data_IF_652604228213
#
_entry.id   IF_652604228213
#
_cell.length_a   1.000
_cell.length_b   1.000
_cell.length_c   1.000
_cell.angle_alpha   90.00
_cell.angle_beta   90.00
_cell.angle_gamma   90.00
#
_symmetry.space_group_name_H-M   'P 1'
#
loop_
_entity.id
_entity.type
_entity.pdbx_description
1 polymer ?
#
# COMPACT_ATOMS: atom_id res chain seq x y z
N UNK A 1 -5.52 19.09 24.82
CA UNK A 1 -5.70 18.17 24.49
C UNK A 1 -7.41 17.84 23.43
N UNK A 2 -8.35 17.62 23.98
CA UNK A 2 -8.91 17.59 22.83
C UNK A 2 -9.14 18.10 21.10
N UNK A 3 -8.40 18.99 21.06
CA UNK A 3 -8.71 19.60 19.84
C UNK A 3 -8.00 19.10 19.07
N UNK A 4 -6.92 18.72 19.05
CA UNK A 4 -5.69 17.86 19.06
C UNK A 4 -6.43 16.70 18.30
N UNK A 5 -6.96 15.80 19.16
CA UNK A 5 -7.64 14.20 19.29
C UNK A 5 -8.52 14.63 18.13
N UNK A 6 -9.60 15.47 18.19
CA UNK A 6 -10.28 15.29 16.72
C UNK A 6 -9.83 15.63 15.38
N UNK A 7 -8.50 16.66 15.25
CA UNK A 7 -8.04 16.93 14.33
C UNK A 7 -7.17 16.04 13.81
N UNK A 8 -6.32 14.53 14.63
CA UNK A 8 -5.96 13.42 14.56
C UNK A 8 -7.05 12.72 13.90
N UNK A 9 -8.49 12.26 14.40
CA UNK A 9 -9.25 11.77 13.94
C UNK A 9 -9.85 11.88 12.50
N UNK A 10 -9.90 12.80 11.81
CA UNK A 10 -10.11 13.75 11.22
C UNK A 10 -8.95 13.17 10.12
N UNK A 11 -7.86 13.54 10.08
CA UNK A 11 -6.90 13.17 8.96
C UNK A 11 -6.65 11.59 8.72
N UNK A 12 -7.30 10.74 10.00
CA UNK A 12 -7.33 9.15 9.79
C UNK A 12 -8.60 8.92 8.74
N UNK A 13 -10.22 9.47 8.85
CA UNK A 13 -11.05 9.67 8.50
C UNK A 13 -10.73 9.86 7.07
N UNK A 14 -9.98 10.85 6.59
CA UNK A 14 -9.47 11.66 5.48
C UNK A 14 -8.47 10.98 4.65
N UNK A 15 -7.70 10.45 5.78
CA UNK A 15 -6.70 9.28 4.78
C UNK A 15 -7.53 7.83 4.28
N UNK A 16 -8.31 7.32 4.76
CA UNK A 16 -8.92 6.19 5.08
C UNK A 16 -10.05 6.68 3.34
N UNK A 17 -10.78 7.57 3.21
CA UNK A 17 -11.37 7.91 2.41
C UNK A 17 -10.33 7.79 1.19
N UNK A 18 -9.57 8.72 1.10
CA UNK A 18 -8.51 8.46 0.26
C UNK A 18 -7.70 7.02 -0.49
N UNK A 19 -7.67 6.60 0.58
CA UNK A 19 -7.61 4.66 0.40
C UNK A 19 -8.82 4.26 -0.28
N UNK A 20 -10.12 4.57 0.02
CA UNK A 20 -11.13 4.03 -0.67
C UNK A 20 -11.26 4.17 -1.54
N UNK A 21 -10.85 5.58 -2.86
CA UNK A 21 -11.13 5.62 -3.86
C UNK A 21 -10.02 4.91 -4.39
N UNK A 22 -9.31 4.30 -3.78
CA UNK A 22 -7.82 3.11 -5.18
C UNK A 22 -8.87 3.02 -5.68
N UNK A 23 -9.78 1.66 -5.86
CA UNK A 23 -10.56 1.09 -6.78
C UNK A 23 -10.94 1.76 -7.74
N UNK A 24 -11.65 3.40 -7.52
CA UNK A 24 -12.27 3.68 -8.62
C UNK A 24 -11.23 4.07 -9.53
N UNK A 25 -9.97 4.48 -9.23
CA UNK A 25 -8.58 4.81 -10.32
C UNK A 25 -8.34 3.46 -10.92
N UNK A 26 -7.78 2.68 -10.32
CA UNK A 26 -7.57 1.27 -10.93
C UNK A 26 -8.59 1.14 -12.03
N UNK A 27 -10.04 1.08 -11.72
CA UNK A 27 -10.95 0.71 -12.60
C UNK A 27 -11.02 1.51 -13.69
N UNK A 28 -11.06 2.70 -13.55
CA UNK A 28 -10.73 3.75 -14.44
C UNK A 28 -9.36 3.29 -15.67
N UNK A 29 -8.39 3.33 -15.05
CA UNK A 29 -6.94 2.82 -15.96
C UNK A 29 -7.54 1.08 -16.59
N UNK A 30 -8.23 0.48 -15.82
CA UNK A 30 -8.50 -0.90 -16.59
C UNK A 30 -9.31 -0.45 -17.86
N UNK A 31 -9.98 0.18 -17.53
CA UNK A 31 -10.76 0.85 -18.71
C UNK A 31 -9.89 1.59 -19.59
N UNK A 32 -9.12 1.92 -20.07
CA UNK A 32 -7.75 2.13 -20.75
C UNK A 32 -7.05 1.06 -21.06
N UNK A 33 -7.05 -0.16 -20.83
CA UNK A 33 -6.45 -1.61 -21.32
C UNK A 33 -5.36 -1.39 -20.39
N UNK A 34 -4.91 -0.67 -19.65
CA UNK A 34 -3.47 -0.58 -18.74
C UNK A 34 -3.83 -1.81 -17.46
N UNK A 35 -2.34 -2.48 -17.49
CA UNK A 35 -2.31 -3.30 -16.54
C UNK A 35 -1.78 -3.01 -14.98
N UNK A 36 -2.01 -4.14 -14.21
CA UNK A 36 -1.41 -3.83 -12.90
C UNK A 36 0.30 -3.33 -12.67
N UNK A 37 1.02 -3.61 -13.47
CA UNK A 37 2.04 -3.74 -13.53
C UNK A 37 2.49 -2.20 -14.02
N UNK A 38 1.94 -1.80 -15.45
CA UNK A 38 2.25 -0.82 -15.67
C UNK A 38 1.80 0.53 -14.88
N UNK A 39 0.59 0.40 -13.80
CA UNK A 39 -0.18 1.37 -13.56
C UNK A 39 0.53 1.68 -12.43
N UNK A 40 1.51 0.77 -11.96
CA UNK A 40 2.17 0.73 -10.39
C UNK A 40 3.68 1.22 -10.66
N UNK A 41 3.89 1.02 -12.26
CA UNK A 41 5.63 1.74 -12.53
C UNK A 41 5.27 3.22 -12.41
N UNK A 42 4.00 3.25 -13.20
CA UNK A 42 3.99 5.15 -13.27
C UNK A 42 3.60 5.70 -12.19
N UNK A 43 2.93 5.13 -10.97
CA UNK A 43 2.56 5.12 -9.94
C UNK A 43 3.58 5.78 -8.81
N UNK A 44 4.67 4.71 -8.44
CA UNK A 44 5.73 4.68 -7.67
C UNK A 44 6.75 5.65 -8.48
N UNK A 45 6.94 5.47 -9.96
CA UNK A 45 8.06 6.10 -10.23
C UNK A 45 7.66 7.58 -10.03
N UNK A 46 6.32 8.33 -10.79
CA UNK A 46 6.10 9.95 -10.17
C UNK A 46 6.10 10.04 -8.66
N UNK A 47 5.66 8.84 -7.93
CA UNK A 47 5.63 9.72 -6.48
C UNK A 47 6.98 9.95 -5.68
N UNK A 48 7.84 8.46 -6.26
CA UNK A 48 9.57 8.61 -5.77
C UNK A 48 10.51 10.19 -6.74
N UNK A 49 10.08 10.21 -7.30
CA UNK A 49 10.07 11.50 -8.24
C UNK A 49 9.47 13.16 -7.54
N UNK A 50 8.15 13.15 -6.87
CA UNK A 50 7.51 13.96 -6.63
C UNK A 50 8.25 14.40 -4.74
N UNK A 51 8.23 13.30 -4.33
CA UNK A 51 8.70 13.18 -2.83
C UNK A 51 10.39 13.25 -2.39
N UNK A 52 11.22 12.88 -3.64
CA UNK A 52 12.27 13.17 -4.09
C UNK A 52 13.04 14.60 -4.01
N UNK A 53 12.12 15.14 -5.24
CA UNK A 53 11.96 16.69 -5.72
C UNK A 53 11.89 17.58 -4.14
N UNK A 54 10.39 17.13 -3.30
CA UNK A 54 10.24 17.70 -2.15
C UNK A 54 11.14 17.58 -0.63
N UNK A 55 11.65 16.44 -0.72
CA UNK A 55 13.12 16.59 0.48
C UNK A 55 14.47 17.04 -0.19
N UNK A 56 14.45 17.35 -1.19
CA UNK A 56 15.70 17.92 -2.04
C UNK A 56 15.84 19.55 -1.83
N UNK A 57 14.54 20.21 -1.93
CA UNK A 57 13.91 21.24 -1.49
C UNK A 57 14.36 21.77 -0.06
N UNK A 58 13.12 20.76 0.70
CA UNK A 58 12.98 20.77 2.13
C UNK A 58 13.94 20.52 3.28
N UNK A 59 14.40 19.53 3.23
CA UNK A 59 15.36 18.85 4.18
C UNK A 59 16.16 17.87 3.55
N UNK A 60 17.41 18.15 2.32
CA UNK A 60 18.06 17.54 2.00
C UNK A 60 18.94 16.63 3.05
N UNK A 61 19.32 17.38 4.04
CA UNK A 61 19.54 16.29 5.24
C UNK A 61 19.15 14.84 5.43
N UNK A 62 17.44 14.76 4.66
CA UNK A 62 16.26 13.92 5.38
C UNK A 62 16.91 12.64 4.19
N UNK A 63 17.56 13.36 2.79
CA UNK A 63 17.83 11.90 1.89
C UNK A 63 19.02 10.99 2.15
N UNK A 64 19.92 11.56 3.56
CA UNK A 64 20.98 10.42 3.70
C UNK A 64 20.46 9.84 4.30
N UNK A 65 20.58 8.74 3.91
CA UNK A 65 20.46 7.06 4.61
C UNK A 65 21.81 6.21 5.10
N UNK A 66 21.78 5.14 5.77
CA UNK A 66 23.17 4.28 5.99
C UNK A 66 22.76 3.51 5.03
N UNK A 67 24.14 3.19 4.24
CA UNK A 67 23.89 2.07 3.32
C UNK A 67 23.66 0.59 3.36
N UNK A 68 23.70 0.32 4.86
CA UNK A 68 23.42 -0.74 5.48
C UNK A 68 21.91 -1.11 5.34
N UNK A 69 20.87 0.14 5.51
CA UNK A 69 19.74 0.01 5.86
C UNK A 69 18.92 -0.13 4.38
N UNK A 70 19.80 0.05 3.62
CA UNK A 70 19.30 -0.21 2.03
C UNK A 70 18.38 -2.10 2.09
N UNK A 71 19.10 -2.83 2.97
CA UNK A 71 18.42 -4.11 3.08
C UNK A 71 17.02 -4.50 3.44
N UNK A 72 16.68 -3.40 4.38
CA UNK A 72 15.54 -2.67 4.78
C UNK A 72 14.52 -2.53 3.78
N UNK A 73 15.23 -1.46 3.54
CA UNK A 73 14.33 -0.56 2.18
C UNK A 73 14.00 -1.30 0.75
N UNK A 74 14.91 -2.06 0.67
CA UNK A 74 14.86 -2.80 -0.91
C UNK A 74 13.31 -4.09 -0.28
N UNK A 75 13.53 -4.69 0.88
CA UNK A 75 12.31 -5.26 0.72
C UNK A 75 10.48 -4.69 0.88
N UNK A 76 11.21 -3.61 1.80
CA UNK A 76 9.85 -2.64 1.94
C UNK A 76 9.65 -2.01 0.57
N UNK A 77 10.19 -1.36 -0.08
CA UNK A 77 9.72 -1.07 -1.69
C UNK A 77 9.03 -1.95 -2.01
N UNK A 78 9.86 -3.12 -2.51
CA UNK A 78 10.08 -4.15 -3.99
C UNK A 78 8.70 -5.43 -3.44
N UNK A 79 8.74 -5.36 -2.04
CA UNK A 79 7.84 -6.99 -1.62
C UNK A 79 6.34 -5.69 -0.86
N UNK A 80 6.89 -4.74 -0.05
CA UNK A 80 5.79 -4.34 0.44
C UNK A 80 4.98 -3.32 -0.22
N UNK A 81 5.47 -2.53 -0.74
CA UNK A 81 4.92 -1.40 -1.70
C UNK A 81 4.31 -2.21 -3.58
N UNK A 82 5.31 -2.64 -4.33
CA UNK A 82 5.37 -3.56 -5.38
C UNK A 82 4.51 -4.36 -5.64
N UNK A 83 4.96 -5.90 -4.89
CA UNK A 83 4.71 -6.50 -5.15
C UNK A 83 2.77 -6.59 -4.39
N UNK A 84 2.79 -5.54 -3.00
CA UNK A 84 0.91 -5.63 -2.55
C UNK A 84 0.93 -4.90 -3.60
N UNK A 85 1.08 -4.30 -3.88
CA UNK A 85 0.11 -3.05 -5.24
C UNK A 85 -0.12 -3.92 -6.33
N UNK A 86 0.38 -4.71 -7.17
CA UNK A 86 0.27 -6.02 -7.74
C UNK A 86 -0.32 -6.59 -7.31
N UNK A 87 -0.47 -7.66 -6.58
CA UNK A 87 -1.54 -8.61 -5.67
C UNK A 87 -2.72 -7.81 -5.30
N UNK A 88 -3.09 -7.01 -4.81
CA UNK A 88 -3.84 -5.93 -4.63
C UNK A 88 -4.91 -5.70 -5.89
N UNK A 89 -4.12 -5.18 -6.78
CA UNK A 89 -5.05 -5.15 -8.48
C UNK A 89 -5.60 -6.24 -8.78
N UNK A 90 -4.50 -7.33 -9.07
CA UNK A 90 -5.11 -8.39 -9.09
C UNK A 90 -6.16 -9.61 -8.50
N UNK A 91 -6.30 -8.87 -7.03
CA UNK A 91 -7.45 -9.21 -6.37
C UNK A 91 -8.74 -8.32 -6.58
N UNK A 92 -8.06 -7.36 -6.77
CA UNK A 92 -9.56 -6.59 -6.91
C UNK A 92 -10.40 -6.90 -8.60
N UNK A 93 -9.28 -7.53 -9.30
CA UNK A 93 -10.04 -7.73 -10.71
C UNK A 93 -10.34 -9.21 -10.85
N UNK A 94 -10.02 -9.86 -9.61
CA UNK A 94 -10.58 -11.54 -9.56
C UNK A 94 -12.12 -11.45 -8.92
N UNK A 95 -12.15 -10.50 -7.84
CA UNK A 95 -12.94 -11.14 -6.43
C UNK A 95 -14.12 -9.63 -6.16
N UNK A 96 -13.72 -8.45 -6.67
CA UNK A 96 -13.89 -7.46 -6.94
C UNK A 96 -13.51 -6.81 -5.69
N UNK A 97 -13.71 -5.09 -5.72
CA UNK A 97 -13.61 -4.03 -4.77
C UNK A 97 -13.45 -4.47 -3.56
N UNK A 98 -14.31 -4.90 -3.04
CA UNK A 98 -15.55 -4.86 -1.62
C UNK A 98 -14.32 -6.15 -1.18
N UNK A 99 -14.53 -7.20 -1.60
CA UNK A 99 -13.76 -7.93 -1.26
C UNK A 99 -11.69 -8.12 -1.12
N UNK A 100 -11.82 -7.61 -2.33
CA UNK A 100 -10.12 -7.20 -2.01
C UNK A 100 -10.03 -6.44 -0.63
N UNK A 101 -10.29 -5.34 -0.78
CA UNK A 101 -10.27 -4.80 0.85
C UNK A 101 -10.45 -5.03 1.84
N UNK A 102 -11.35 -5.91 2.13
CA UNK A 102 -11.69 -6.80 3.23
C UNK A 102 -10.78 -7.85 3.75
N UNK A 103 -10.14 -8.36 2.71
CA UNK A 103 -9.04 -9.48 2.58
C UNK A 103 -7.62 -8.51 3.17
N UNK A 104 -7.27 -7.67 2.78
CA UNK A 104 -6.18 -6.42 3.19
C UNK A 104 -6.33 -6.20 4.65
N UNK A 105 -7.73 -5.96 4.78
CA UNK A 105 -8.17 -5.55 6.47
C UNK A 105 -7.81 -6.70 7.50
N UNK A 106 -7.15 -7.78 7.01
CA UNK A 106 -6.96 -8.89 7.83
C UNK A 106 -5.54 -8.40 8.39
N UNK A 107 -4.38 -6.89 7.69
CA UNK A 107 -3.54 -7.08 7.88
C UNK A 107 -3.20 -6.51 9.47
N UNK A 108 -4.07 -6.28 10.08
CA UNK A 108 -4.00 -5.29 11.91
C UNK A 108 -3.83 -7.37 12.56
N UNK A 109 -4.29 -7.85 12.01
CA UNK A 109 -4.54 -9.49 12.21
C UNK A 109 -3.14 -9.92 12.19
N UNK A 110 -2.67 -10.11 11.59
CA UNK A 110 -1.44 -10.61 10.74
C UNK A 110 -0.19 -9.67 11.54
N UNK A 111 -0.13 -8.79 11.61
CA UNK A 111 0.68 -7.67 12.18
C UNK A 111 0.52 -8.26 14.28
N UNK A 112 -0.09 -8.30 14.02
CA UNK A 112 -0.19 -9.10 15.89
C UNK A 112 0.47 -10.45 15.51
N UNK A 113 0.00 -11.27 15.12
CA UNK A 113 0.21 -12.64 14.82
C UNK A 113 2.01 -12.66 14.88
N UNK A 114 3.06 -11.48 13.86
CA UNK A 114 3.82 -11.47 13.52
C UNK A 114 4.38 -11.35 15.21
N UNK A 115 3.91 -9.94 15.71
CA UNK A 115 4.31 -9.76 16.79
C UNK A 115 4.40 -10.84 18.02
N UNK A 116 3.22 -11.53 18.01
CA UNK A 116 3.33 -12.47 19.24
C UNK A 116 4.46 -13.42 19.26
N UNK A 117 4.72 -13.63 17.65
CA UNK A 117 5.35 -14.91 16.60
C UNK A 117 6.98 -14.70 16.99
N UNK A 118 7.61 -13.58 16.47
CA UNK A 118 8.83 -13.09 16.13
C UNK A 118 9.17 -12.24 17.01
N UNK A 119 8.18 -10.95 17.67
CA UNK A 119 8.52 -10.28 18.90
C UNK A 119 8.24 -10.49 20.47
N UNK A 120 7.80 -12.14 20.32
CA UNK A 120 7.76 -12.32 21.84
C UNK A 120 7.01 -12.00 22.40
N UNK A 121 5.53 -10.64 21.78
CA UNK A 121 4.79 -9.93 22.54
C UNK A 121 3.48 -11.17 23.23
N UNK A 122 3.12 -10.71 24.55
CA UNK A 122 2.51 -11.65 25.11
C UNK A 122 0.90 -11.82 24.48
N UNK A 123 0.28 -12.26 24.07
CA UNK A 123 -0.81 -12.63 23.64
C UNK A 123 -1.98 -12.70 24.92
N UNK A 124 -2.67 -11.46 24.44
CA UNK A 124 -4.16 -10.92 25.58
C UNK A 124 -5.16 -11.34 24.66
N UNK A 125 -6.25 -12.12 25.66
CA UNK A 125 -7.30 -12.35 25.07
C UNK A 125 -8.12 -11.42 24.18
N UNK A 126 -7.93 -10.31 24.81
CA UNK A 126 -8.26 -8.68 24.20
C UNK A 126 -7.87 -9.24 22.37
N UNK A 127 -6.52 -9.31 22.24
CA UNK A 127 -6.05 -9.93 20.57
C UNK A 127 -6.72 -10.93 19.99
N UNK A 128 -7.18 -11.80 20.82
CA UNK A 128 -7.66 -13.24 20.46
C UNK A 128 -9.19 -12.67 19.53
N UNK A 129 -9.74 -11.92 20.31
CA UNK A 129 -11.33 -11.24 20.16
C UNK A 129 -11.11 -10.41 18.89
N UNK A 130 -10.12 -9.71 18.38
CA UNK A 130 -10.22 -8.65 17.79
C UNK A 130 -9.90 -9.47 16.48
N UNK A 131 -8.98 -10.56 16.82
CA UNK A 131 -8.78 -11.60 15.88
C UNK A 131 -10.38 -12.59 14.94
N UNK A 132 -10.59 -13.26 15.85
CA UNK A 132 -11.86 -13.42 15.44
C UNK A 132 -13.32 -12.78 14.72
N UNK A 133 -13.14 -12.00 15.57
CA UNK A 133 -13.84 -10.69 14.88
C UNK A 133 -13.53 -10.35 13.62
N UNK A 134 -12.47 -10.29 12.95
CA UNK A 134 -11.50 -9.51 11.71
C UNK A 134 -12.21 -10.51 10.61
N UNK A 135 -11.98 -11.67 11.56
CA UNK A 135 -12.07 -12.80 10.17
C UNK A 135 -13.45 -13.36 10.20
N UNK A 136 -14.34 -12.98 11.19
CA UNK A 136 -15.70 -13.22 11.14
C UNK A 136 -16.25 -11.99 10.23
N UNK A 137 -15.66 -10.99 10.07
CA UNK A 137 -15.93 -9.27 9.45
C UNK A 137 -16.21 -10.09 7.92
N UNK A 138 -14.73 -10.42 7.69
CA UNK A 138 -14.09 -10.69 6.46
C UNK A 138 -14.81 -11.75 5.76
N UNK A 139 -15.25 -12.80 6.32
CA UNK A 139 -16.09 -14.35 5.97
C UNK A 139 -17.69 -13.53 5.77
N UNK A 140 -18.44 -12.76 6.41
CA UNK A 140 -19.67 -11.98 5.98
C UNK A 140 -19.52 -10.91 4.96
N UNK A 141 -18.36 -10.04 4.59
CA UNK A 141 -18.27 -9.51 3.70
C UNK A 141 -18.04 -9.85 2.39
N UNK A 142 -17.03 -11.02 2.05
CA UNK A 142 -16.76 -11.67 1.31
C UNK A 142 -17.79 -12.11 0.32
N UNK A 143 -19.58 -12.51 1.19
CA UNK A 143 -20.52 -13.35 1.08
C UNK A 143 -20.25 -14.76 0.54
N UNK A 144 -19.55 -15.24 1.21
CA UNK A 144 -19.03 -16.83 1.29
C UNK A 144 -20.44 -17.53 1.92
N UNK A 145 -20.73 -16.37 3.34
CA UNK A 145 -21.58 -16.96 3.91
C UNK A 145 -23.45 -16.85 3.24
N UNK A 146 -23.51 -16.20 2.30
CA UNK A 146 -24.44 -16.35 1.24
C UNK A 146 -24.34 -17.24 -0.06
N UNK A 147 -23.47 -18.13 0.24
CA UNK A 147 -23.11 -19.08 -1.20
C UNK A 147 -22.08 -18.69 -2.16
N UNK A 148 -21.89 -17.17 -2.15
CA UNK A 148 -21.10 -16.94 -3.30
C UNK A 148 -19.35 -17.30 -3.50
N UNK A 149 -19.38 -18.39 -4.27
CA UNK A 149 -17.96 -18.84 -4.40
C UNK A 149 -17.28 -17.41 -4.99
N UNK A 150 -16.19 -17.49 -3.95
CA UNK A 150 -14.96 -16.83 -4.69
C UNK A 150 -13.78 -17.30 -5.27
N UNK A 151 -13.67 -16.74 -6.43
CA UNK A 151 -12.01 -16.82 -7.29
C UNK A 151 -10.91 -17.37 -6.46
N UNK A 152 -10.74 -18.79 -6.17
CA UNK A 152 -9.24 -18.62 -5.53
C UNK A 152 -7.99 -18.36 -5.82
N UNK A 153 -7.68 -17.87 -6.79
CA UNK A 153 -6.94 -17.07 -7.42
C UNK A 153 -6.48 -15.49 -6.51
N UNK A 154 -8.22 -15.11 -6.75
CA UNK A 154 -8.11 -13.76 -6.24
C UNK A 154 -8.34 -13.64 -5.10
N UNK A 155 -8.52 -14.59 -4.08
CA UNK A 155 -8.62 -14.99 -2.31
C UNK A 155 -6.83 -14.69 -2.06
N UNK A 156 -6.30 -15.92 -2.91
CA UNK A 156 -5.06 -15.82 -2.83
C UNK A 156 -3.95 -14.56 -2.99
N UNK A 157 -4.10 -13.84 -4.00
CA UNK A 157 -3.97 -12.75 -4.30
C UNK A 157 -3.92 -11.83 -2.85
N UNK A 158 -5.03 -11.38 -2.51
CA UNK A 158 -5.71 -10.24 -1.26
C UNK A 158 -4.66 -11.11 -0.23
N UNK A 159 -4.85 -12.02 0.08
CA UNK A 159 -4.06 -12.41 1.44
C UNK A 159 -2.33 -12.75 0.98
N UNK A 160 -1.81 -12.51 -0.08
CA UNK A 160 -0.40 -11.92 -0.43
C UNK A 160 -0.42 -10.90 -0.38
N UNK A 161 -1.47 -10.06 -0.65
CA UNK A 161 -1.04 -8.03 -0.83
C UNK A 161 -1.24 -8.17 1.21
N UNK A 162 -2.18 -8.63 1.69
CA UNK A 162 -2.05 -8.61 3.06
C UNK A 162 -0.94 -8.70 3.96
N UNK A 163 -0.48 -10.34 3.82
CA UNK A 163 1.20 -10.20 3.72
C UNK A 163 2.23 -9.18 4.04
N UNK A 164 2.13 -8.81 2.45
CA UNK A 164 3.37 -7.82 1.71
C UNK A 164 2.98 -6.71 2.41
N UNK A 165 1.79 -5.96 2.87
CA UNK A 165 1.36 -5.00 3.42
C UNK A 165 2.30 -5.02 4.96
N UNK A 166 1.95 -6.71 5.57
CA UNK A 166 2.19 -6.49 7.13
C UNK A 166 3.62 -6.40 6.92
N UNK A 167 4.26 -6.94 6.04
CA UNK A 167 5.93 -6.85 6.10
C UNK A 167 6.32 -5.57 6.03
N UNK A 168 5.81 -4.86 5.40
CA UNK A 168 6.07 -3.08 5.26
C UNK A 168 5.91 -2.54 6.33
N UNK A 169 4.47 -2.59 7.12
CA UNK A 169 4.79 -2.25 8.65
C UNK A 169 5.62 -2.72 9.61
N UNK A 170 5.68 -4.29 9.78
CA UNK A 170 6.63 -4.72 10.48
C UNK A 170 8.57 -3.63 10.17
N UNK A 171 8.77 -3.69 8.91
CA UNK A 171 9.66 -2.83 8.73
C UNK A 171 10.05 -1.44 9.56
N UNK A 172 9.14 -0.99 8.79
CA UNK A 172 8.83 0.62 9.23
C UNK A 172 8.94 1.19 10.44
N UNK A 173 8.03 -0.08 11.32
CA UNK A 173 7.87 0.07 13.27
C UNK A 173 8.87 -0.33 13.70
N UNK A 174 9.83 -0.84 13.12
CA UNK A 174 11.38 -0.88 13.69
C UNK A 174 12.33 -1.10 13.13
N UNK A 175 12.48 -1.80 12.11
CA UNK A 175 14.41 -1.14 11.48
C UNK A 175 14.19 0.36 10.62
N UNK A 176 12.77 0.48 10.83
CA UNK A 176 13.30 1.84 9.66
C UNK A 176 12.35 2.90 10.18
N UNK A 177 11.99 2.55 11.74
CA UNK A 177 11.85 3.62 13.08
C UNK A 177 12.20 4.94 12.64
N UNK A 178 13.71 4.96 12.53
CA UNK A 178 14.45 6.04 12.74
C UNK A 178 14.52 7.31 12.21
N UNK A 179 14.16 6.65 10.71
CA UNK A 179 14.05 7.90 9.26
C UNK A 179 12.61 8.76 9.64
N UNK A 180 12.94 9.82 9.09
CA UNK A 180 11.47 10.63 8.87
C UNK A 180 10.62 9.64 7.93
N UNK A 181 9.43 9.98 8.09
CA UNK A 181 8.18 9.22 7.73
C UNK A 181 8.23 9.85 5.93
N UNK A 182 8.63 10.54 5.51
CA UNK A 182 8.98 11.25 4.18
C UNK A 182 10.20 10.72 3.89
N UNK A 183 11.47 10.43 4.47
CA UNK A 183 12.48 9.43 4.13
C UNK A 183 11.95 8.53 3.68
N UNK A 184 11.38 7.51 4.65
CA UNK A 184 10.70 6.66 4.47
C UNK A 184 9.88 6.14 3.16
N UNK A 185 8.73 6.74 3.10
CA UNK A 185 8.48 6.60 1.55
C UNK A 185 8.91 7.41 -0.04
N UNK A 186 9.95 8.23 0.44
CA UNK A 186 11.15 8.12 -0.48
C UNK A 186 11.57 7.02 -1.10
N UNK A 187 12.40 6.34 -0.41
CA UNK A 187 13.16 5.25 -0.71
C UNK A 187 12.15 3.97 -0.99
N UNK A 188 10.58 4.18 -0.20
CA UNK A 188 10.25 2.68 -0.29
C UNK A 188 9.41 2.82 -1.93
N UNK A 189 9.42 4.01 -2.62
CA UNK A 189 8.78 4.33 -3.79
C UNK A 189 9.49 4.30 -4.68
N UNK A 190 11.42 4.33 -4.35
CA UNK A 190 11.87 4.48 -4.84
C UNK A 190 12.06 2.76 -5.81
N UNK A 191 12.27 2.08 -4.49
CA UNK A 191 12.56 0.69 -4.49
C UNK A 191 11.33 0.16 -5.11
N UNK A 192 10.61 0.07 -4.81
CA UNK A 192 9.05 -0.07 -5.52
C UNK A 192 9.35 0.18 -7.02
N UNK A 193 9.26 1.30 -7.81
CA UNK A 193 9.61 1.84 -8.75
C UNK A 193 10.51 0.81 -9.25
N UNK A 194 11.94 0.94 -9.06
CA UNK A 194 12.71 -0.08 -9.59
C UNK A 194 12.27 -1.48 -9.68
N UNK A 195 11.72 -2.01 -8.49
CA UNK A 195 11.34 -3.58 -8.62
C UNK A 195 10.38 -3.71 -10.07
N UNK A 196 9.42 -2.46 -9.69
CA UNK A 196 8.57 -2.81 -10.96
C UNK A 196 8.62 -2.01 -12.38
N UNK A 197 9.91 -1.75 -12.47
CA UNK A 197 10.38 -1.47 -14.06
C UNK A 197 10.96 -2.53 -14.09
N UNK A 198 11.90 -3.28 -13.72
CA UNK A 198 12.47 -4.64 -13.68
C UNK A 198 11.59 -5.85 -14.24
N UNK A 199 10.32 -6.03 -13.33
CA UNK A 199 9.45 -6.78 -13.56
C UNK A 199 8.86 -6.83 -14.88
N UNK A 200 8.29 -5.25 -15.32
CA UNK A 200 7.83 -4.43 -16.50
C UNK A 200 8.41 -4.89 -17.69
N UNK A 201 9.25 -4.74 -17.63
CA UNK A 201 10.51 -4.67 -18.73
C UNK A 201 10.89 -6.30 -18.83
N UNK A 202 11.16 -7.41 -17.84
CA UNK A 202 11.34 -8.40 -18.57
C UNK A 202 9.48 -8.87 -18.56
N UNK A 203 8.55 -8.87 -18.79
CA UNK A 203 7.19 -9.18 -18.98
C UNK A 203 6.91 -8.22 -20.47
N UNK A 204 8.06 -7.38 -21.03
CA UNK A 204 7.69 -6.76 -22.01
C UNK A 204 6.40 -6.05 -22.52
N UNK A 205 5.89 -5.22 -21.20
CA UNK A 205 4.84 -4.70 -20.81
C UNK A 205 5.28 -3.35 -21.35
N UNK A 206 6.32 -2.82 -21.39
CA UNK A 206 7.27 -1.33 -21.35
C UNK A 206 6.09 -0.49 -22.57
N UNK A 207 5.53 -0.86 -23.29
CA UNK A 207 4.86 0.00 -24.47
C UNK A 207 3.98 0.18 -23.68
N UNK A 208 3.33 -0.23 -23.01
CA UNK A 208 1.64 0.39 -22.10
C UNK A 208 2.79 1.32 -21.37
N UNK A 209 3.49 1.35 -20.44
CA UNK A 209 3.86 2.87 -19.79
C UNK A 209 3.97 3.72 -20.54
N UNK A 210 4.48 3.60 -21.99
CA UNK A 210 4.09 4.76 -22.75
C UNK A 210 2.99 4.93 -23.64
N UNK A 211 2.15 4.04 -23.72
CA UNK A 211 0.68 4.68 -23.94
C UNK A 211 -0.17 5.36 -22.60
N UNK A 212 0.24 5.39 -21.06
CA UNK A 212 -0.38 5.65 -19.87
C UNK A 212 0.46 7.07 -19.98
N UNK A 213 1.40 7.59 -19.96
CA UNK A 213 2.35 8.62 -20.31
C UNK A 213 2.22 9.78 -21.42
N UNK A 214 1.37 9.00 -23.00
CA UNK A 214 1.36 9.60 -23.81
C UNK A 214 -0.35 9.79 -24.14
N UNK A 215 -1.27 8.87 -23.23
CA UNK A 215 -2.87 9.59 -23.23
C UNK A 215 -3.15 10.18 -21.78
N UNK A 216 -3.28 11.63 -22.07
CA UNK A 216 -3.53 12.52 -21.18
C UNK A 216 -4.80 11.67 -20.04
N UNK A 217 -5.82 11.21 -20.55
CA UNK A 217 -6.79 10.44 -18.74
C UNK A 217 -6.39 9.39 -18.37
N UNK A 218 -5.26 8.44 -19.21
CA UNK A 218 -4.83 7.39 -18.05
C UNK A 218 -3.92 8.22 -17.39
N UNK A 219 -2.74 9.31 -18.18
CA UNK A 219 -1.91 9.35 -16.65
C UNK A 219 -2.52 10.65 -15.81
N UNK A 220 -3.68 11.08 -16.11
CA UNK A 220 -4.33 11.90 -14.93
C UNK A 220 -5.13 11.15 -13.87
N UNK A 221 -5.49 9.81 -14.25
CA UNK A 221 -5.78 8.81 -13.62
C UNK A 221 -4.81 8.10 -12.23
N UNK A 222 -3.78 8.27 -13.07
CA UNK A 222 -2.62 7.42 -12.77
C UNK A 222 -1.67 8.32 -11.74
N UNK A 223 -2.36 9.53 -11.78
CA UNK A 223 -1.53 10.60 -11.21
C UNK A 223 -2.35 10.83 -10.38
N UNK A 224 -3.14 10.81 -10.15
CA UNK A 224 -4.50 11.14 -9.21
C UNK A 224 -4.65 9.47 -8.34
N UNK A 225 -4.19 8.27 -8.82
CA UNK A 225 -3.94 7.59 -8.23
C UNK A 225 -2.86 7.42 -6.79
N UNK A 226 -1.71 7.96 -7.50
CA UNK A 226 -0.33 8.28 -6.90
C UNK A 226 -0.44 9.24 -5.78
N UNK A 227 -1.09 10.66 -5.79
CA UNK A 227 -1.08 11.70 -5.18
C UNK A 227 -2.59 11.32 -3.98
N UNK A 228 -3.34 11.03 -4.77
CA UNK A 228 -4.12 10.91 -3.75
C UNK A 228 -4.25 9.55 -2.56
N UNK A 229 -4.42 8.65 -2.92
CA UNK A 229 -4.15 7.17 -2.56
C UNK A 229 -2.78 6.95 -1.63
N UNK A 230 -2.09 7.30 -2.65
CA UNK A 230 -0.68 6.74 -1.72
C UNK A 230 0.23 7.90 -1.22
N UNK A 231 0.43 9.07 -1.86
CA UNK A 231 0.75 10.34 -1.06
C UNK A 231 0.43 11.14 0.02
N UNK A 232 -0.77 11.39 -0.59
CA UNK A 232 -2.11 12.18 0.68
C UNK A 232 -2.22 11.53 1.54
N UNK A 233 -3.18 9.99 1.38
CA UNK A 233 -3.54 9.26 2.32
C UNK A 233 -2.20 8.98 3.41
N UNK A 234 -1.43 8.44 2.80
CA UNK A 234 -0.06 8.52 3.32
C UNK A 234 0.60 9.38 4.54
N UNK A 235 0.50 10.95 3.62
CA UNK A 235 1.13 11.38 4.81
C UNK A 235 0.10 12.26 5.64
N UNK A 236 -1.26 12.05 5.53
CA UNK A 236 -2.24 12.31 6.29
C UNK A 236 -2.37 11.27 7.48
N UNK A 237 -2.28 9.90 7.15
CA UNK A 237 -2.42 9.28 8.75
C UNK A 237 -0.66 9.43 8.99
N UNK A 238 0.14 9.47 8.96
CA UNK A 238 1.58 9.67 9.26
C UNK A 238 1.17 11.11 10.13
N UNK A 239 1.13 12.56 9.54
CA UNK A 239 0.36 13.52 10.23
C UNK A 239 -0.36 12.91 11.62
N UNK A 240 -1.43 12.49 11.53
CA UNK A 240 -2.57 11.71 12.48
C UNK A 240 -1.49 11.01 13.86
N UNK A 241 -0.72 10.25 13.16
CA UNK A 241 0.03 9.59 14.61
C UNK A 241 1.39 10.48 15.26
N UNK A 242 1.54 11.68 14.93
CA UNK A 242 2.31 12.59 15.55
C UNK A 242 1.51 13.71 16.23
N UNK A 243 0.51 13.40 16.54
CA UNK A 243 -0.37 14.60 16.93
C UNK A 243 -0.97 13.85 18.57
#
# INVERSE_FOLDING_TARGET
MKQNETAAVLMVLMAAACWGANGIFINILTAYGVNGTQMTLVRMASMAILTGIWLAAKTPAALKIDLRDLVWFVPAGALGLFMFGLFYTYSIQLVGMGTAAVLIYLMPSLVMLFSVVFLHEKFTPGKGLCLVLSLLGCALVSGVAGGVTLDAGGVAYGLGAALCYTLQNILLATKLKKYSPMTNLFYMFLFSAVASLVFTAAAGELPGVAYILTTPGALAANLGLGLVCSLAAQWLYTAALKT
#
